data_IF_107511466800
#
_entry.id   IF_107511466800
#
_cell.length_a   1.000
_cell.length_b   1.000
_cell.length_c   1.000
_cell.angle_alpha   90.00
_cell.angle_beta   90.00
_cell.angle_gamma   90.00
#
_symmetry.space_group_name_H-M   'P 1'
#
loop_
_entity.id
_entity.type
_entity.pdbx_description
1 polymer ?
#
# COMPACT_ATOMS: atom_id res chain seq x y z
N UNK A 1 22.35 -54.95 12.59
CA UNK A 1 22.15 -53.49 13.14
C UNK A 1 22.91 -52.96 12.91
N UNK A 2 23.84 -52.49 12.03
CA UNK A 2 23.83 -51.14 11.57
C UNK A 2 23.30 -50.70 10.84
N UNK A 3 22.67 -51.12 10.20
CA UNK A 3 21.74 -50.47 8.83
C UNK A 3 20.36 -49.67 9.82
N UNK A 4 19.90 -50.05 10.78
CA UNK A 4 18.81 -49.64 12.00
C UNK A 4 19.16 -48.37 11.93
N UNK A 5 20.39 -48.52 13.00
CA UNK A 5 21.12 -47.14 13.47
C UNK A 5 21.32 -45.79 12.24
N UNK A 6 22.07 -46.26 11.08
CA UNK A 6 22.39 -45.48 10.14
C UNK A 6 20.59 -44.58 9.83
N UNK A 7 19.66 -45.39 9.57
CA UNK A 7 18.26 -45.23 9.50
C UNK A 7 17.64 -44.15 10.59
N UNK A 8 17.90 -44.72 11.99
CA UNK A 8 17.07 -43.28 12.95
C UNK A 8 18.43 -42.48 12.75
N UNK A 9 19.63 -42.44 12.41
CA UNK A 9 20.79 -41.10 12.21
C UNK A 9 20.12 -40.36 11.14
N UNK A 10 19.35 -40.55 10.18
CA UNK A 10 19.00 -39.69 9.00
C UNK A 10 17.75 -39.50 9.28
N UNK A 11 16.60 -40.05 9.93
CA UNK A 11 15.41 -40.06 10.31
C UNK A 11 15.42 -38.48 11.54
N UNK A 12 16.52 -38.08 12.38
CA UNK A 12 17.01 -37.30 13.61
C UNK A 12 17.73 -36.35 12.64
N UNK A 13 18.13 -36.65 11.91
CA UNK A 13 18.73 -35.32 10.95
C UNK A 13 17.67 -34.72 10.16
N UNK A 14 16.44 -34.90 9.46
CA UNK A 14 15.84 -34.54 8.93
C UNK A 14 14.32 -34.24 10.13
N UNK A 15 14.22 -34.86 10.91
CA UNK A 15 13.55 -34.02 12.37
C UNK A 15 14.24 -32.96 12.43
N UNK A 16 15.50 -33.02 12.90
CA UNK A 16 16.51 -31.35 12.90
C UNK A 16 16.37 -30.29 11.80
N UNK A 17 16.34 -30.94 10.56
CA UNK A 17 15.86 -29.77 9.60
C UNK A 17 15.30 -29.43 9.30
N UNK A 18 13.93 -30.47 9.68
CA UNK A 18 12.69 -29.69 9.41
C UNK A 18 12.45 -28.67 10.88
N UNK A 19 12.84 -29.26 12.19
CA UNK A 19 12.59 -27.83 13.35
C UNK A 19 13.11 -27.00 13.01
N UNK A 20 14.78 -26.82 12.41
CA UNK A 20 15.22 -25.67 12.05
C UNK A 20 14.76 -25.01 10.78
N UNK A 21 13.78 -25.38 10.13
CA UNK A 21 13.29 -24.70 8.67
C UNK A 21 11.33 -23.81 9.78
N UNK A 22 11.14 -25.12 10.56
CA UNK A 22 10.11 -24.46 11.37
C UNK A 22 10.24 -23.03 12.16
N UNK A 23 11.50 -23.02 13.11
CA UNK A 23 11.85 -22.02 14.07
C UNK A 23 12.46 -20.72 12.92
N UNK A 24 12.63 -20.83 11.95
CA UNK A 24 13.37 -20.20 11.27
C UNK A 24 12.05 -19.63 10.35
N UNK A 25 10.89 -20.00 9.96
CA UNK A 25 9.23 -19.38 9.72
C UNK A 25 9.25 -18.95 10.78
N UNK A 26 8.87 -19.54 11.94
CA UNK A 26 7.66 -18.89 13.52
C UNK A 26 8.96 -17.56 14.03
N UNK A 27 10.16 -17.54 13.57
CA UNK A 27 11.09 -16.32 13.66
C UNK A 27 10.86 -15.19 12.61
N UNK A 28 10.43 -15.64 11.22
CA UNK A 28 9.91 -15.04 10.68
C UNK A 28 8.44 -14.05 10.57
N UNK A 29 7.76 -15.09 11.22
CA UNK A 29 6.24 -15.01 11.05
C UNK A 29 6.01 -13.79 12.67
N UNK A 30 6.79 -13.75 13.13
CA UNK A 30 6.98 -12.70 14.40
C UNK A 30 7.05 -11.51 13.90
N UNK A 31 8.50 -11.47 12.81
CA UNK A 31 8.89 -10.41 12.47
C UNK A 31 8.53 -9.63 11.39
N UNK A 32 7.24 -10.30 10.93
CA UNK A 32 6.71 -10.18 9.60
C UNK A 32 5.14 -11.01 9.91
N UNK A 33 4.35 -10.23 10.84
CA UNK A 33 2.76 -11.12 11.47
C UNK A 33 2.08 -11.36 9.79
N UNK A 34 1.79 -12.23 9.43
CA UNK A 34 0.62 -12.36 8.54
C UNK A 34 -0.27 -11.18 8.86
N UNK A 35 -0.46 -10.65 7.78
CA UNK A 35 -2.08 -9.44 7.63
C UNK A 35 -3.34 -10.65 8.22
N UNK A 36 -3.96 -10.53 9.53
CA UNK A 36 -4.95 -10.99 9.87
C UNK A 36 -6.44 -9.99 8.76
N UNK A 37 -6.73 -11.20 7.72
CA UNK A 37 -7.44 -10.60 6.76
C UNK A 37 -8.69 -10.86 6.90
N UNK A 38 -9.25 -11.69 8.62
CA UNK A 38 -10.18 -11.80 9.07
C UNK A 38 -10.56 -11.87 10.40
N UNK A 39 -11.31 -11.20 11.13
CA UNK A 39 -11.61 -11.22 12.60
C UNK A 39 -12.71 -12.28 13.06
N UNK A 40 -11.96 -13.58 13.76
CA UNK A 40 -12.98 -14.65 13.65
C UNK A 40 -13.64 -13.82 14.76
N UNK A 41 -14.87 -14.95 15.20
CA UNK A 41 -15.60 -14.89 17.11
C UNK A 41 -15.17 -15.34 17.50
N UNK A 42 -15.12 -15.32 18.35
CA UNK A 42 -14.47 -16.08 19.87
C UNK A 42 -15.42 -17.31 20.02
N UNK A 43 -14.64 -18.49 20.22
CA UNK A 43 -15.70 -19.89 20.55
C UNK A 43 -16.55 -20.26 21.55
N UNK A 44 -17.66 -20.09 20.82
CA UNK A 44 -19.01 -20.38 22.08
C UNK A 44 -18.77 -22.10 22.94
N UNK A 45 -18.82 -23.44 21.86
CA UNK A 45 -18.17 -24.38 22.47
C UNK A 45 -19.73 -25.10 21.55
N UNK A 46 -20.54 -24.92 20.83
CA UNK A 46 -21.49 -25.51 19.53
C UNK A 46 -20.91 -25.43 18.74
N UNK A 47 -20.48 -26.38 18.00
CA UNK A 47 -20.10 -26.89 16.63
C UNK A 47 -20.64 -26.17 15.86
N UNK A 48 -22.27 -26.25 15.99
CA UNK A 48 -22.75 -25.70 14.66
C UNK A 48 -22.99 -24.04 14.58
N UNK A 49 -22.88 -23.65 15.66
CA UNK A 49 -23.04 -22.37 15.85
C UNK A 49 -22.06 -21.50 15.50
N UNK A 50 -20.33 -22.30 16.06
CA UNK A 50 -18.98 -21.60 16.15
C UNK A 50 -18.83 -21.71 13.98
N UNK A 51 -19.25 -23.06 13.45
CA UNK A 51 -19.20 -23.15 12.48
C UNK A 51 -19.67 -22.28 11.41
N UNK A 52 -20.86 -21.88 11.86
CA UNK A 52 -21.77 -20.84 10.91
C UNK A 52 -20.80 -19.30 11.03
N UNK A 53 -20.83 -18.88 12.32
CA UNK A 53 -20.21 -17.52 12.77
C UNK A 53 -18.68 -17.37 12.01
N UNK A 54 -18.26 -18.49 12.10
CA UNK A 54 -16.66 -18.45 11.51
C UNK A 54 -16.90 -18.47 9.72
N UNK A 55 -17.84 -19.11 8.84
CA UNK A 55 -18.30 -18.71 7.82
C UNK A 55 -18.84 -17.10 7.82
N UNK A 56 -19.86 -16.79 8.36
CA UNK A 56 -19.84 -15.29 8.03
C UNK A 56 -19.09 -14.33 8.49
N UNK A 57 -18.16 -14.70 9.21
CA UNK A 57 -17.32 -13.87 9.30
C UNK A 57 -16.28 -13.80 8.19
N UNK A 58 -15.97 -14.81 7.77
CA UNK A 58 -14.89 -14.92 6.50
C UNK A 58 -15.44 -14.59 5.15
N UNK A 59 -16.96 -14.89 4.66
CA UNK A 59 -17.58 -14.15 3.37
C UNK A 59 -17.55 -12.49 4.02
N UNK A 60 -17.91 -12.15 4.84
CA UNK A 60 -17.85 -10.58 5.88
C UNK A 60 -16.63 -10.24 5.07
N UNK A 61 -15.15 -10.35 5.76
CA UNK A 61 -13.73 -10.21 5.39
C UNK A 61 -13.61 -10.15 3.54
N UNK A 62 -14.47 -11.09 2.98
CA UNK A 62 -14.27 -11.12 1.54
C UNK A 62 -14.92 -9.91 1.04
N UNK A 63 -15.93 -9.76 1.30
CA UNK A 63 -16.93 -8.43 0.68
C UNK A 63 -15.96 -7.17 1.07
N UNK A 64 -15.44 -7.04 2.16
CA UNK A 64 -14.70 -5.77 2.84
C UNK A 64 -13.85 -5.44 1.99
N UNK A 65 -13.27 -6.62 1.39
CA UNK A 65 -11.78 -6.44 0.69
C UNK A 65 -12.41 -6.39 -0.42
N UNK A 66 -13.19 -6.64 -1.19
CA UNK A 66 -13.69 -6.61 -2.67
C UNK A 66 -13.72 -5.19 -2.62
N UNK A 67 -14.62 -4.22 -1.58
CA UNK A 67 -14.92 -3.16 -1.74
C UNK A 67 -13.62 -2.50 -1.80
N UNK A 68 -12.96 -2.09 -0.63
CA UNK A 68 -11.48 -2.18 -0.59
C UNK A 68 -10.82 -1.46 -1.84
N UNK A 69 -10.72 -2.70 -2.35
CA UNK A 69 -10.43 -2.91 -3.94
C UNK A 69 -10.39 -1.98 -4.28
N UNK A 70 -11.84 -2.26 -4.83
CA UNK A 70 -12.53 -1.48 -5.69
C UNK A 70 -12.47 -0.21 -5.92
N UNK A 71 -12.16 0.72 -4.44
CA UNK A 71 -12.10 1.51 -4.13
C UNK A 71 -10.61 2.06 -4.41
N UNK A 72 -9.57 1.36 -4.30
CA UNK A 72 -7.90 1.35 -4.48
C UNK A 72 -7.95 1.59 -5.86
N UNK A 73 -8.66 0.74 -6.83
CA UNK A 73 -8.54 0.87 -8.28
C UNK A 73 -9.60 2.03 -8.75
N UNK A 74 -10.27 2.31 -8.55
CA UNK A 74 -10.91 3.40 -8.65
C UNK A 74 -10.11 4.35 -8.56
N UNK A 75 -10.06 5.13 -7.31
CA UNK A 75 -8.40 5.83 -7.15
C UNK A 75 -7.15 5.56 -7.89
N UNK A 76 -6.04 4.69 -8.00
CA UNK A 76 -5.62 4.55 -9.13
C UNK A 76 -5.64 4.62 -10.10
N UNK A 77 -6.46 4.06 -10.79
CA UNK A 77 -6.67 3.91 -12.78
C UNK A 77 -7.73 5.39 -12.72
N UNK A 78 -8.49 5.88 -12.05
CA UNK A 78 -9.22 7.05 -12.34
C UNK A 78 -8.18 8.25 -12.80
N UNK A 79 -8.00 8.62 -13.64
CA UNK A 79 -6.96 9.56 -14.07
C UNK A 79 -7.67 10.66 -14.54
N UNK A 80 -9.39 11.36 -13.97
CA UNK A 80 -10.25 12.03 -14.45
C UNK A 80 -9.45 13.00 -14.00
N UNK A 81 -8.74 13.32 -13.02
CA UNK A 81 -8.94 14.73 -11.79
C UNK A 81 -7.58 15.85 -12.59
N UNK A 82 -7.69 15.79 -13.92
CA UNK A 82 -6.80 17.10 -14.31
C UNK A 82 -8.00 17.77 -15.31
N UNK A 83 -7.03 18.94 -15.52
CA UNK A 83 -7.74 19.81 -16.10
C UNK A 83 -6.41 20.54 -17.67
N UNK A 84 -6.83 21.90 -18.19
CA UNK A 84 -6.12 21.77 -19.47
C UNK A 84 -6.37 22.87 -19.52
N UNK A 85 -5.56 24.07 -19.56
CA UNK A 85 -5.67 25.40 -20.26
C UNK A 85 -4.86 24.98 -22.02
N UNK A 86 -5.92 25.89 -22.69
CA UNK A 86 -5.35 25.57 -24.13
C UNK A 86 -5.05 26.90 -24.68
N UNK A 87 -4.07 27.88 -25.34
CA UNK A 87 -3.62 28.66 -25.84
C UNK A 87 -3.30 28.56 -26.84
N UNK A 88 -3.28 29.85 -28.10
CA UNK A 88 -3.12 29.93 -29.35
C UNK A 88 -1.69 29.91 -29.46
N UNK A 89 -1.16 30.47 -28.47
CA UNK A 89 0.70 30.36 -28.89
C UNK A 89 1.28 30.33 -27.32
N UNK A 90 2.80 30.10 -27.53
CA UNK A 90 3.64 30.21 -26.07
C UNK A 90 3.57 31.49 -25.50
N UNK A 91 3.49 32.53 -26.15
CA UNK A 91 3.66 33.76 -25.36
C UNK A 91 2.99 33.92 -24.62
N UNK A 92 1.32 33.35 -25.25
CA UNK A 92 0.34 33.67 -24.47
C UNK A 92 0.01 32.53 -23.00
N UNK A 93 0.85 31.45 -23.47
CA UNK A 93 0.74 30.30 -22.04
C UNK A 93 1.84 30.99 -21.00
N UNK A 94 3.02 31.69 -21.63
CA UNK A 94 3.87 32.01 -20.72
C UNK A 94 3.51 33.62 -19.95
N UNK A 95 2.89 34.18 -20.70
CA UNK A 95 2.45 35.49 -19.39
C UNK A 95 1.14 35.53 -19.08
N UNK A 96 0.57 34.26 -19.19
CA UNK A 96 -0.34 33.85 -18.03
C UNK A 96 0.21 33.25 -17.06
N UNK A 97 1.18 31.93 -16.89
CA UNK A 97 1.93 31.64 -16.32
C UNK A 97 2.64 32.58 -15.23
N UNK A 98 3.53 33.11 -16.17
CA UNK A 98 4.20 34.63 -15.53
C UNK A 98 2.90 35.81 -14.53
N UNK A 99 2.21 36.07 -14.93
CA UNK A 99 1.27 37.12 -14.52
C UNK A 99 0.70 36.30 -12.93
N UNK A 100 0.69 35.26 -13.17
CA UNK A 100 -0.07 34.05 -11.70
C UNK A 100 1.21 33.50 -10.86
N UNK A 101 2.47 33.89 -10.49
CA UNK A 101 3.63 33.22 -10.46
C UNK A 101 3.83 31.67 -10.33
N UNK A 102 3.00 30.90 -11.37
CA UNK A 102 3.05 29.85 -11.59
C UNK A 102 4.32 28.86 -12.37
N UNK A 103 5.16 29.95 -12.96
CA UNK A 103 6.53 29.31 -13.42
C UNK A 103 7.50 28.60 -12.71
N UNK A 104 7.35 28.89 -11.73
CA UNK A 104 8.27 28.00 -10.56
C UNK A 104 7.65 26.70 -10.05
N UNK A 105 6.34 26.95 -10.43
CA UNK A 105 5.43 25.34 -9.68
C UNK A 105 5.12 24.53 -11.15
N UNK A 106 5.44 24.69 -12.15
CA UNK A 106 6.23 24.01 -13.66
C UNK A 106 5.32 24.99 -14.97
N UNK A 107 5.04 24.04 -16.19
CA UNK A 107 5.11 24.61 -17.46
C UNK A 107 3.73 23.95 -17.85
N UNK A 108 3.56 22.71 -17.38
CA UNK A 108 2.34 22.26 -17.82
C UNK A 108 1.78 21.18 -16.85
N UNK A 109 2.51 20.18 -15.97
CA UNK A 109 1.96 20.00 -14.98
C UNK A 109 1.88 20.81 -13.28
N UNK A 110 0.62 21.51 -13.29
CA UNK A 110 0.81 22.19 -11.91
C UNK A 110 -0.21 21.94 -10.89
N UNK A 111 0.60 21.73 -9.74
CA UNK A 111 -0.23 21.14 -8.71
C UNK A 111 -1.85 22.25 -8.75
N UNK A 112 -3.14 21.84 -8.95
CA UNK A 112 -4.22 22.70 -8.49
C UNK A 112 -4.31 23.53 -7.57
N UNK A 113 -4.33 23.14 -6.37
CA UNK A 113 -4.14 23.44 -5.54
C UNK A 113 -3.06 24.38 -4.71
N UNK A 114 -2.28 24.73 -5.58
CA UNK A 114 -1.32 25.84 -5.98
C UNK A 114 -1.77 27.04 -6.66
N UNK A 115 -2.64 26.90 -7.97
CA UNK A 115 -3.18 27.60 -8.76
C UNK A 115 -4.56 28.28 -7.79
N UNK A 116 -5.70 27.68 -7.32
CA UNK A 116 -6.62 27.76 -6.49
C UNK A 116 -6.34 28.76 -5.61
N UNK A 117 -4.89 28.63 -5.25
CA UNK A 117 -4.58 29.29 -3.59
C UNK A 117 -4.21 30.77 -4.12
N UNK A 118 -3.36 30.68 -5.12
CA UNK A 118 -3.01 31.83 -6.29
C UNK A 118 -4.85 32.68 -7.17
N UNK A 119 -5.05 32.18 -7.53
CA UNK A 119 -6.88 32.50 -7.73
C UNK A 119 -7.64 32.99 -6.76
N UNK A 120 -7.26 32.84 -5.43
CA UNK A 120 -8.29 33.06 -4.27
C UNK A 120 -9.22 31.99 -4.32
N UNK A 121 -8.89 31.24 -4.52
CA UNK A 121 -10.18 30.29 -4.67
C UNK A 121 -10.59 28.98 -3.55
N UNK A 122 -11.23 28.90 -2.89
CA UNK A 122 -11.31 27.80 -1.90
C UNK A 122 -11.87 26.26 -2.58
N UNK A 123 -11.04 25.54 -2.26
CA UNK A 123 -11.21 23.60 -2.68
C UNK A 123 -12.28 23.31 -1.67
N UNK A 124 -13.01 22.00 -2.30
CA UNK A 124 -13.77 21.14 -1.34
C UNK A 124 -12.41 20.14 -0.34
N UNK A 125 -12.87 20.25 0.59
CA UNK A 125 -11.69 19.48 1.17
C UNK A 125 -11.94 17.97 0.94
N UNK A 126 -10.56 17.44 0.40
CA UNK A 126 -10.60 16.02 -0.16
C UNK A 126 -9.59 15.52 0.55
N UNK A 127 -9.85 13.77 1.55
CA UNK A 127 -8.82 13.32 1.99
C UNK A 127 -8.35 11.69 0.85
N UNK A 128 -7.37 11.94 -0.15
CA UNK A 128 -7.06 10.86 -0.85
C UNK A 128 -5.64 10.39 0.11
N UNK A 129 -5.76 9.29 0.34
CA UNK A 129 -5.13 8.18 1.20
C UNK A 129 -4.09 7.98 0.09
N UNK A 130 -2.69 8.68 -0.18
CA UNK A 130 -1.41 8.56 -0.68
C UNK A 130 -0.37 7.71 0.11
N UNK A 131 -0.04 6.74 -0.26
CA UNK A 131 0.99 5.77 0.25
C UNK A 131 2.46 6.76 0.30
N UNK A 132 2.63 7.37 1.21
CA UNK A 132 4.22 8.05 1.44
C UNK A 132 5.08 7.70 2.18
N UNK A 133 4.58 6.24 2.19
CA UNK A 133 5.81 5.02 3.10
C UNK A 133 6.48 4.50 1.60
N UNK A 134 6.45 4.78 0.49
CA UNK A 134 7.86 4.63 -0.19
C UNK A 134 8.83 5.25 0.22
N UNK A 135 9.49 4.23 0.48
CA UNK A 135 10.63 4.56 1.24
C UNK A 135 11.50 5.14 0.21
N UNK A 136 11.86 6.35 0.35
CA UNK A 136 13.09 6.57 -0.57
C UNK A 136 14.15 5.68 -0.60
N UNK A 137 14.64 5.76 -1.68
CA UNK A 137 15.35 4.68 -1.63
C UNK A 137 16.88 5.71 -1.26
N UNK A 138 17.97 4.70 -0.59
CA UNK A 138 18.82 4.85 0.50
C UNK A 138 19.59 6.50 -0.46
N UNK A 139 19.82 5.63 -1.34
CA UNK A 139 20.73 6.38 -2.49
C UNK A 139 20.29 7.87 -2.83
N UNK A 140 19.31 7.83 -3.23
CA UNK A 140 18.42 9.48 -3.19
C UNK A 140 17.93 10.11 -2.24
N UNK A 141 18.14 9.88 -0.98
CA UNK A 141 18.69 10.62 0.30
C UNK A 141 19.29 11.36 0.17
N UNK A 142 20.78 10.82 -0.29
CA UNK A 142 21.97 11.44 0.04
C UNK A 142 22.31 12.89 -1.34
N UNK A 143 20.99 12.76 -2.28
CA UNK A 143 21.11 13.70 -3.28
C UNK A 143 19.90 14.96 -2.56
N UNK A 144 18.82 14.79 -1.91
CA UNK A 144 18.34 15.74 -0.99
C UNK A 144 18.35 16.62 0.14
N UNK A 145 19.77 16.09 0.68
CA UNK A 145 20.43 16.92 2.23
C UNK A 145 21.87 17.48 1.19
N UNK A 146 22.48 17.09 0.05
CA UNK A 146 23.21 18.05 -0.74
C UNK A 146 22.60 19.30 -1.24
N UNK A 147 22.24 20.37 -0.43
CA UNK A 147 21.49 21.82 -0.48
C UNK A 147 23.03 21.97 -1.52
N UNK A 148 22.38 22.79 -2.43
CA UNK A 148 23.04 24.10 -3.53
C UNK A 148 22.96 25.39 -2.41
#
# INVERSE_FOLDING_TARGET
MRAQADAKRSEARQKAAAALIEAAAAKERRRNPPPKLVAMPEPTGNTEADAKADLDALVGGFRERAKAESRRFELATDSEYWCCLCFQTREQKEAFLGALNLLLHGDKYIDGRVVAKQLGISLPAADVPYNTSAKVDPTWVEFIDKKR
#
